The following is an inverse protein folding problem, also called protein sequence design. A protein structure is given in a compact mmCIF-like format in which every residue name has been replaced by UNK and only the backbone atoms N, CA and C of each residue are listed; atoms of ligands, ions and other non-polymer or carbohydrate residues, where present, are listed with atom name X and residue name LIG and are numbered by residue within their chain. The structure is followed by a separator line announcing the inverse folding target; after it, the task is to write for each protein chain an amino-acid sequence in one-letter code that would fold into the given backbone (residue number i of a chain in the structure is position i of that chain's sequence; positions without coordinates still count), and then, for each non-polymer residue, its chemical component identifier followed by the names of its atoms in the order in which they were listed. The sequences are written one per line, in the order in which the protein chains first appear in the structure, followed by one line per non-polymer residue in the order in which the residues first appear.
data_IF_868318548427
#
_entry.id   IF_868318548427
#
_cell.length_a   1.000
_cell.length_b   1.000
_cell.length_c   1.000
_cell.angle_alpha   90.00
_cell.angle_beta   90.00
_cell.angle_gamma   90.00
#
_symmetry.space_group_name_H-M   'P 1'
#
loop_
_entity.id
_entity.type
_entity.pdbx_description
1 polymer ?
#
# COMPACT_ATOMS: atom_id res chain seq x y z
N UNK A 1 3.70 -10.70 19.83
CA UNK A 1 3.72 -9.11 20.98
C UNK A 1 2.51 -8.67 20.80
N UNK A 2 1.98 -8.24 21.90
CA UNK A 2 0.66 -7.58 22.34
C UNK A 2 1.14 -6.62 22.78
N UNK A 3 0.47 -5.44 22.00
CA UNK A 3 0.72 -4.16 22.29
C UNK A 3 -1.01 -3.32 22.60
N UNK A 4 -1.11 -2.76 23.60
CA UNK A 4 -2.45 -2.57 24.01
C UNK A 4 -2.03 -0.59 24.52
N UNK A 5 -3.19 -0.20 23.75
CA UNK A 5 -3.23 1.09 23.65
C UNK A 5 -4.04 1.74 24.26
N UNK A 6 -3.79 2.31 25.72
CA UNK A 6 -5.10 2.99 26.82
C UNK A 6 -4.97 4.55 26.51
N UNK A 7 -6.05 4.56 26.59
CA UNK A 7 -6.45 6.14 27.40
C UNK A 7 -6.39 6.84 28.27
N UNK A 8 -6.35 7.34 29.12
CA UNK A 8 -5.82 7.46 30.56
C UNK A 8 -6.24 9.27 30.61
N UNK A 9 -6.82 9.00 31.83
CA UNK A 9 -7.93 10.12 32.64
C UNK A 9 -7.40 11.59 31.68
N UNK A 10 -6.05 11.75 31.74
CA UNK A 10 -5.79 13.35 31.57
C UNK A 10 -5.89 13.30 29.84
N UNK A 11 -6.33 12.68 28.96
CA UNK A 11 -6.38 12.25 27.88
C UNK A 11 -5.44 12.01 27.28
N UNK A 12 -4.29 11.45 27.89
CA UNK A 12 -2.86 10.88 26.74
C UNK A 12 -3.37 9.45 26.73
N UNK A 13 -2.29 9.34 25.61
CA UNK A 13 -2.61 7.89 25.31
C UNK A 13 -1.16 6.95 26.13
N UNK A 14 -1.03 5.73 26.51
CA UNK A 14 0.04 5.29 27.08
C UNK A 14 0.21 3.87 26.49
N UNK A 15 1.36 3.12 25.67
CA UNK A 15 1.34 1.98 24.69
C UNK A 15 2.24 0.73 26.06
N UNK A 16 1.29 -0.19 26.34
CA UNK A 16 1.75 -0.79 27.23
C UNK A 16 2.11 -2.54 26.58
N UNK A 17 2.80 -3.30 26.61
CA UNK A 17 3.29 -4.37 26.17
C UNK A 17 2.56 -5.29 27.17
N UNK A 18 1.88 -5.96 26.51
CA UNK A 18 0.82 -6.69 27.54
C UNK A 18 1.11 -8.12 27.90
N UNK A 19 1.48 -9.06 29.07
CA UNK A 19 1.52 -10.30 29.02
C UNK A 19 0.40 -10.86 29.26
N UNK A 20 0.45 -12.43 28.57
CA UNK A 20 -0.96 -12.96 28.84
C UNK A 20 -0.94 -13.16 30.56
N UNK A 21 0.33 -13.59 30.91
CA UNK A 21 -0.19 -13.52 32.77
C UNK A 21 -0.24 -12.58 33.54
N UNK A 22 -1.01 -11.45 33.08
CA UNK A 22 -1.39 -10.39 34.03
C UNK A 22 -2.46 -10.46 34.71
N UNK A 23 -3.52 -11.50 33.94
CA UNK A 23 -4.62 -12.16 33.49
C UNK A 23 -6.03 -10.74 33.53
N UNK A 24 -5.50 -9.34 33.88
CA UNK A 24 -6.57 -8.58 33.44
C UNK A 24 -6.19 -7.59 33.05
N UNK A 25 -7.26 -7.17 31.32
CA UNK A 25 -6.67 -6.06 30.25
C UNK A 25 -7.62 -4.76 31.31
N UNK A 26 -6.42 -3.68 30.95
CA UNK A 26 -6.76 -2.67 31.45
C UNK A 26 -8.01 -1.75 30.52
N UNK A 27 -8.95 -0.71 31.45
CA UNK A 27 -9.28 -0.35 30.91
C UNK A 27 -9.34 0.88 29.93
N UNK A 28 -10.56 1.39 29.48
CA UNK A 28 -10.18 2.70 28.18
C UNK A 28 -9.34 2.22 27.22
N UNK A 29 -9.28 0.87 26.72
CA UNK A 29 -8.20 1.01 25.38
C UNK A 29 -8.82 1.09 23.98
N UNK A 30 -7.87 1.56 23.48
CA UNK A 30 -8.16 1.98 22.47
C UNK A 30 -8.21 1.44 21.22
N UNK A 31 -6.73 0.92 21.02
CA UNK A 31 -6.65 -0.18 19.98
C UNK A 31 -4.99 -1.33 20.59
N UNK A 32 -5.39 -2.47 20.42
CA UNK A 32 -4.61 -3.63 20.83
C UNK A 32 -4.13 -3.65 19.30
N UNK A 33 -2.73 -3.84 19.31
CA UNK A 33 -2.13 -4.30 18.12
C UNK A 33 -1.46 -5.48 18.27
N UNK A 34 -1.70 -6.83 17.60
CA UNK A 34 -0.61 -7.99 17.62
C UNK A 34 0.09 -8.26 16.51
N UNK A 35 1.85 -8.23 16.92
CA UNK A 35 2.79 -8.10 16.19
C UNK A 35 3.08 -9.57 16.31
N UNK A 36 2.95 -10.80 15.27
CA UNK A 36 3.67 -12.26 15.57
C UNK A 36 2.49 -12.74 16.36
N UNK A 37 1.28 -12.71 16.54
CA UNK A 37 0.81 -13.25 17.30
C UNK A 37 1.15 -14.77 17.81
N UNK A 38 0.74 -14.96 18.81
CA UNK A 38 1.39 -16.82 19.25
C UNK A 38 -0.65 -17.04 19.21
N UNK A 39 -1.04 -18.50 19.10
CA UNK A 39 -2.14 -18.87 19.00
C UNK A 39 -2.81 -18.19 20.55
N UNK A 40 -2.10 -18.78 21.41
CA UNK A 40 -2.17 -18.25 22.55
C UNK A 40 -3.02 -17.04 22.92
N UNK A 41 -2.01 -15.79 22.40
CA UNK A 41 -2.67 -14.31 21.87
C UNK A 41 -3.83 -14.15 21.28
N UNK A 42 -3.96 -14.99 20.24
CA UNK A 42 -5.22 -15.06 18.79
C UNK A 42 -6.44 -15.28 20.01
N UNK A 43 -6.26 -16.42 20.33
CA UNK A 43 -7.32 -17.21 21.33
C UNK A 43 -7.65 -16.32 22.85
N UNK A 44 -7.11 -15.80 23.02
CA UNK A 44 -7.31 -14.69 24.32
C UNK A 44 -8.22 -13.52 24.30
N UNK A 45 -7.61 -13.00 23.11
CA UNK A 45 -8.35 -11.70 21.90
C UNK A 45 -10.01 -12.37 21.72
N UNK A 46 -9.83 -13.73 21.33
CA UNK A 46 -10.96 -13.58 20.74
C UNK A 46 -12.12 -13.99 21.53
N UNK A 47 -11.59 -14.59 22.45
CA UNK A 47 -12.29 -15.03 23.86
C UNK A 47 -12.72 -13.94 24.30
N UNK A 48 -11.92 -12.81 24.42
CA UNK A 48 -12.35 -11.30 25.90
C UNK A 48 -13.37 -11.10 24.83
N UNK A 49 -13.27 -10.73 23.68
CA UNK A 49 -14.09 -9.47 22.91
C UNK A 49 -15.03 -10.54 22.33
N UNK A 50 -14.95 -11.32 21.81
CA UNK A 50 -16.10 -12.61 21.19
C UNK A 50 -16.11 -11.75 19.28
N UNK A 51 -14.35 -11.90 19.30
CA UNK A 51 -13.73 -11.93 17.92
C UNK A 51 -13.07 -13.00 17.61
N UNK A 52 -14.22 -13.37 16.22
CA UNK A 52 -13.49 -14.79 15.47
C UNK A 52 -12.42 -13.60 14.13
N UNK A 53 -11.07 -14.05 14.30
CA UNK A 53 -9.88 -13.84 13.17
C UNK A 53 -9.71 -14.69 12.40
N UNK A 54 -9.63 -14.04 11.26
CA UNK A 54 -9.55 -15.54 9.81
C UNK A 54 -8.23 -16.10 10.20
N UNK A 55 -7.70 -17.77 9.91
CA UNK A 55 -7.03 -17.91 8.94
C UNK A 55 -5.39 -17.11 8.68
N UNK A 56 -4.69 -17.75 8.15
CA UNK A 56 -3.65 -17.14 7.08
C UNK A 56 -4.04 -17.84 5.80
N UNK A 57 -4.65 -18.51 5.58
CA UNK A 57 -5.25 -18.93 4.34
C UNK A 57 -6.05 -18.22 3.64
N UNK A 58 -7.13 -17.79 4.88
CA UNK A 58 -8.47 -17.06 4.65
C UNK A 58 -8.33 -15.26 4.15
N UNK A 59 -7.24 -15.08 4.70
CA UNK A 59 -6.65 -13.87 4.70
C UNK A 59 -6.06 -13.43 3.18
N UNK A 60 -5.71 -14.45 2.65
CA UNK A 60 -4.66 -13.87 1.77
C UNK A 60 -5.89 -14.20 0.05
N UNK A 61 -7.23 -14.57 0.49
CA UNK A 61 -7.97 -15.00 -0.49
C UNK A 61 -8.84 -13.48 -1.21
N UNK A 62 -9.03 -13.46 -2.37
CA UNK A 62 -9.38 -12.25 -3.01
C UNK A 62 -10.64 -11.87 -2.74
N UNK A 63 -11.58 -12.83 -2.85
CA UNK A 63 -12.96 -12.10 -2.43
C UNK A 63 -13.40 -11.52 -1.68
N UNK A 64 -14.66 -10.86 -1.95
CA UNK A 64 -15.46 -9.45 -0.94
C UNK A 64 -15.56 -10.29 0.24
N UNK A 65 -16.34 -11.29 0.51
CA UNK A 65 -16.80 -11.87 1.17
C UNK A 65 -15.04 -11.81 2.87
N UNK A 66 -14.37 -12.38 2.19
CA UNK A 66 -12.67 -12.81 2.55
C UNK A 66 -12.53 -11.47 3.30
N UNK A 67 -12.67 -10.23 2.47
CA UNK A 67 -11.90 -9.05 2.77
C UNK A 67 -12.71 -8.18 3.65
N UNK A 68 -13.92 -8.54 4.18
CA UNK A 68 -14.72 -7.36 4.99
C UNK A 68 -15.89 -8.23 5.15
N UNK A 69 -16.38 -8.35 6.68
CA UNK A 69 -17.37 -8.48 6.70
C UNK A 69 -17.92 -7.84 8.03
N UNK A 70 -19.18 -8.35 8.36
CA UNK A 70 -19.45 -7.86 9.65
C UNK A 70 -20.84 -7.90 10.72
N UNK A 71 -20.71 -8.30 11.48
CA UNK A 71 -21.91 -8.76 12.56
C UNK A 71 -22.54 -7.93 12.85
N UNK A 72 -23.06 -8.37 14.08
CA UNK A 72 -24.12 -6.82 15.29
C UNK A 72 -23.33 -5.97 15.70
N UNK A 73 -21.84 -6.47 15.97
CA UNK A 73 -20.91 -6.06 17.34
C UNK A 73 -19.94 -5.72 16.24
N UNK A 74 -19.28 -6.33 15.33
CA UNK A 74 -17.66 -6.30 15.20
C UNK A 74 -17.76 -6.09 13.41
N UNK A 75 -16.39 -5.71 13.13
CA UNK A 75 -16.25 -5.77 11.93
C UNK A 75 -14.96 -6.14 11.11
N UNK A 76 -14.62 -6.98 10.45
CA UNK A 76 -13.25 -7.35 10.50
C UNK A 76 -13.12 -6.88 8.75
N UNK A 77 -11.80 -6.81 8.67
CA UNK A 77 -11.08 -6.39 7.36
C UNK A 77 -9.94 -6.88 7.08
N UNK A 78 -9.75 -7.62 6.19
CA UNK A 78 -8.66 -8.38 5.46
C UNK A 78 -7.79 -6.76 4.26
N UNK A 79 -7.07 -6.23 5.33
CA UNK A 79 -6.25 -5.00 4.15
C UNK A 79 -5.33 -5.60 3.09
N UNK A 80 -4.83 -4.82 2.16
CA UNK A 80 -3.32 -5.48 2.14
C UNK A 80 -2.81 -4.15 1.00
N UNK A 81 -1.64 -3.58 2.08
CA UNK A 81 -0.87 -2.77 1.99
C UNK A 81 0.41 -2.79 1.28
N UNK A 82 1.01 -2.28 0.25
CA UNK A 82 1.89 -2.28 -0.47
C UNK A 82 2.76 -1.02 0.31
N UNK A 83 4.12 -1.99 0.73
CA UNK A 83 5.42 -1.22 1.68
C UNK A 83 6.55 -1.51 1.49
N UNK A 84 7.67 -0.75 1.25
CA UNK A 84 8.46 -0.73 1.03
C UNK A 84 9.19 -1.56 1.70
N UNK A 85 10.00 -2.31 1.02
CA UNK A 85 11.04 -3.47 1.62
C UNK A 85 12.51 -2.54 1.90
N UNK A 86 12.48 -2.44 3.19
CA UNK A 86 13.95 -1.93 3.95
C UNK A 86 15.17 -2.95 4.08
N UNK A 87 15.14 -4.15 3.99
CA UNK A 87 15.77 -5.29 4.19
C UNK A 87 16.79 -5.64 2.95
N UNK A 88 16.62 -4.69 1.65
CA UNK A 88 16.79 -5.50 0.30
C UNK A 88 18.48 -4.68 -0.06
N UNK A 89 19.13 -5.28 0.37
CA UNK A 89 20.78 -4.83 0.67
C UNK A 89 20.94 -3.63 -0.85
N UNK A 90 22.20 -2.65 -0.49
CA UNK A 90 22.25 -1.40 -1.17
C UNK A 90 22.98 -1.80 -2.76
N UNK A 91 23.00 -3.00 -3.43
CA UNK A 91 23.42 -3.39 -4.34
C UNK A 91 22.29 -2.94 -6.24
N UNK A 92 21.24 -2.66 -5.46
CA UNK A 92 20.28 -2.52 -6.64
C UNK A 92 19.74 -1.00 -6.45
N UNK A 93 21.04 -0.12 -6.16
CA UNK A 93 20.23 1.42 -5.93
C UNK A 93 18.83 2.02 -6.71
N UNK A 94 18.42 1.72 -7.73
CA UNK A 94 17.51 1.94 -9.11
C UNK A 94 16.26 1.57 -8.89
N UNK A 95 16.02 0.06 -7.64
CA UNK A 95 14.70 -0.54 -8.04
C UNK A 95 13.93 -0.27 -6.70
N UNK A 96 12.76 0.06 -6.42
CA UNK A 96 12.12 0.38 -5.39
C UNK A 96 11.53 -1.11 -4.97
N UNK A 97 12.14 -2.14 -4.44
CA UNK A 97 11.70 -3.28 -3.60
C UNK A 97 10.54 -2.68 -3.21
N UNK A 98 9.05 -3.13 -3.45
CA UNK A 98 7.85 -3.42 -2.95
C UNK A 98 7.63 -4.79 -2.44
N UNK A 99 6.57 -5.07 -1.19
CA UNK A 99 6.15 -6.08 -0.76
C UNK A 99 4.63 -5.66 -0.50
N UNK A 100 3.35 -6.67 -0.34
CA UNK A 100 2.43 -6.38 -0.24
C UNK A 100 2.41 -7.22 1.14
N UNK A 101 1.89 -6.43 2.24
CA UNK A 101 1.76 -7.06 3.82
C UNK A 101 -0.16 -6.87 3.88
N UNK A 102 -0.52 -7.89 4.50
CA UNK A 102 -1.81 -8.26 4.63
C UNK A 102 -1.82 -7.93 6.38
N UNK A 103 -3.01 -6.79 6.61
CA UNK A 103 -3.35 -6.46 8.19
C UNK A 103 -4.79 -7.02 8.34
N UNK A 104 -5.24 -8.09 8.93
CA UNK A 104 -6.59 -8.06 9.40
C UNK A 104 -6.65 -6.28 10.70
N UNK A 105 -7.54 -6.07 10.02
CA UNK A 105 -8.05 -5.02 11.34
C UNK A 105 -9.43 -5.56 11.82
N UNK A 106 -10.04 -5.71 13.05
CA UNK A 106 -11.14 -5.93 13.98
C UNK A 106 -11.70 -4.62 14.49
N UNK A 107 -12.72 -4.59 14.69
CA UNK A 107 -13.24 -3.74 15.79
C UNK A 107 -14.20 -4.47 16.59
N UNK A 108 -14.20 -4.31 17.94
CA UNK A 108 -15.47 -4.80 18.93
C UNK A 108 -15.20 -3.37 19.84
N UNK A 109 -17.02 -3.08 20.56
CA UNK A 109 -16.96 -2.15 21.04
C UNK A 109 -16.28 -0.89 21.14
N UNK A 110 -16.06 -0.18 20.01
CA UNK A 110 -15.20 0.70 19.84
C UNK A 110 -13.79 0.58 19.95
N UNK A 111 -13.20 -0.31 20.59
CA UNK A 111 -11.70 -0.54 20.32
C UNK A 111 -11.17 -1.53 19.09
N UNK A 112 -9.68 -0.89 18.34
CA UNK A 112 -9.74 -1.58 17.14
C UNK A 112 -8.45 -2.63 17.82
N UNK A 113 -8.76 -3.88 16.44
CA UNK A 113 -7.65 -5.17 16.89
C UNK A 113 -6.83 -4.97 15.69
N UNK A 114 -5.34 -4.93 15.52
CA UNK A 114 -4.84 -4.83 14.63
C UNK A 114 -3.68 -6.59 14.56
N UNK A 115 -3.97 -7.45 13.35
CA UNK A 115 -2.44 -8.63 13.23
C UNK A 115 -2.20 -8.37 12.17
N UNK A 116 -0.81 -8.58 12.40
CA UNK A 116 0.38 -8.49 11.41
C UNK A 116 1.50 -8.97 11.90
N UNK A 117 2.16 -9.83 10.48
CA UNK A 117 3.06 -10.36 10.76
C UNK A 117 4.50 -9.65 10.31
N UNK A 118 4.54 -8.53 9.68
CA UNK A 118 5.69 -7.60 9.53
C UNK A 118 5.82 -6.25 10.24
N UNK A 119 6.94 -5.68 10.69
CA UNK A 119 7.14 -4.34 10.67
C UNK A 119 7.05 -3.16 9.47
N UNK A 120 6.24 -2.29 9.41
CA UNK A 120 6.43 -0.90 8.74
C UNK A 120 6.35 0.34 9.07
N UNK A 121 6.76 1.36 8.88
CA UNK A 121 6.41 2.46 9.11
C UNK A 121 5.39 3.39 9.31
N UNK A 122 4.44 2.51 9.32
CA UNK A 122 3.02 3.13 8.86
C UNK A 122 2.35 3.13 10.61
N UNK A 123 2.70 1.49 11.29
CA UNK A 123 2.26 1.68 12.42
C UNK A 123 3.02 2.52 13.73
N UNK A 124 4.76 2.68 13.15
CA UNK A 124 5.19 3.63 14.37
C UNK A 124 4.65 5.07 14.02
N UNK A 125 4.54 5.27 12.62
CA UNK A 125 3.77 6.75 12.28
C UNK A 125 2.03 6.86 12.97
N UNK A 126 1.38 5.91 12.95
CA UNK A 126 0.39 6.28 14.12
C UNK A 126 0.55 5.95 15.39
N UNK A 127 1.31 5.19 15.87
CA UNK A 127 2.07 5.50 17.52
C UNK A 127 2.21 6.47 17.69
N UNK A 128 3.00 7.52 16.51
CA UNK A 128 3.78 8.51 17.28
C UNK A 128 2.52 9.63 16.99
N UNK A 129 1.82 9.68 16.02
CA UNK A 129 0.62 10.60 16.18
C UNK A 129 -0.70 10.53 16.85
N UNK A 130 -1.09 8.78 17.69
CA UNK A 130 -1.67 8.83 18.92
C UNK A 130 -1.35 9.01 19.79
N UNK A 131 0.29 9.53 20.30
CA UNK A 131 0.75 10.23 21.43
C UNK A 131 1.09 11.30 21.34
N UNK A 132 1.27 11.73 20.08
CA UNK A 132 1.45 13.13 20.24
C UNK A 132 0.08 14.13 20.24
N UNK A 133 -1.45 13.91 19.69
CA UNK A 133 -2.46 14.20 19.59
C UNK A 133 -3.49 13.37 20.21
N UNK A 134 -3.32 13.21 21.41
CA UNK A 134 -4.37 11.91 21.74
C UNK A 134 -5.98 12.12 21.57
N UNK A 135 -5.86 13.79 21.40
CA UNK A 135 -7.79 14.23 21.57
C UNK A 135 -7.80 14.37 20.14
N UNK A 136 -7.35 13.83 19.29
CA UNK A 136 -7.93 13.34 17.64
C UNK A 136 -8.12 11.83 17.44
N UNK A 137 -8.14 11.05 18.87
CA UNK A 137 -8.95 9.61 18.90
C UNK A 137 -9.47 9.43 19.69
N UNK A 138 -10.30 9.00 19.75
CA UNK A 138 -11.66 8.93 20.89
C UNK A 138 -11.68 7.47 20.80
N UNK A 139 -12.08 6.96 19.77
CA UNK A 139 -12.04 5.24 19.37
C UNK A 139 -10.88 4.68 18.70
N UNK A 140 -11.69 3.20 18.25
CA UNK A 140 -10.65 2.28 17.00
C UNK A 140 -10.84 2.93 15.99
N UNK A 141 -12.31 3.72 15.35
CA UNK A 141 -12.39 3.81 14.06
C UNK A 141 -11.87 5.20 13.47
N UNK A 142 -11.40 5.70 14.58
CA UNK A 142 -10.47 7.35 14.05
C UNK A 142 -8.98 6.57 14.24
N UNK A 143 -8.64 5.67 14.69
CA UNK A 143 -7.62 5.23 14.20
C UNK A 143 -7.60 4.44 12.82
N UNK A 144 -8.20 3.29 12.32
CA UNK A 144 -8.50 2.87 11.35
C UNK A 144 -8.80 3.76 9.72
N UNK A 145 -9.19 4.59 10.62
CA UNK A 145 -9.61 5.91 9.39
C UNK A 145 -8.39 6.42 9.25
N UNK A 146 -7.42 6.72 9.97
CA UNK A 146 -6.23 7.44 10.22
C UNK A 146 -4.95 6.78 9.22
N UNK A 147 -5.20 5.15 10.04
CA UNK A 147 -4.50 4.23 9.09
C UNK A 147 -4.08 4.31 7.63
N UNK A 148 -5.75 4.08 7.43
CA UNK A 148 -6.00 3.92 5.77
C UNK A 148 -5.97 5.27 4.80
N UNK A 149 -5.86 6.64 5.84
CA UNK A 149 -5.55 8.15 5.43
C UNK A 149 -3.90 7.78 5.05
N UNK A 150 -3.20 7.45 6.06
CA UNK A 150 -1.93 7.21 5.94
C UNK A 150 -1.42 6.54 5.00
N UNK A 151 -1.71 5.24 4.41
CA UNK A 151 -2.07 4.15 3.76
C UNK A 151 -2.05 5.36 1.56
N UNK A 152 -3.09 5.63 2.10
CA UNK A 152 -3.49 5.79 1.00
C UNK A 152 -2.32 7.64 0.28
N UNK A 153 -1.87 7.96 1.56
CA UNK A 153 -0.40 9.02 1.08
C UNK A 153 0.40 8.22 0.51
N UNK A 154 0.91 7.34 1.05
CA UNK A 154 1.96 6.50 0.85
C UNK A 154 2.34 6.00 -0.92
N UNK A 155 0.56 5.52 -1.21
CA UNK A 155 0.37 5.10 -2.47
C UNK A 155 0.50 6.55 -3.20
N UNK A 156 -0.18 7.32 -2.59
CA UNK A 156 0.37 8.90 -4.22
C UNK A 156 1.74 9.09 -4.13
N UNK A 157 2.63 8.97 -3.54
CA UNK A 157 3.71 9.20 -3.11
C UNK A 157 4.40 8.79 -4.11
N UNK A 158 3.94 7.18 -4.57
CA UNK A 158 4.64 5.89 -4.66
C UNK A 158 4.56 6.57 -6.66
N UNK A 159 2.80 6.74 -6.82
CA UNK A 159 2.58 7.14 -8.30
C UNK A 159 3.50 8.57 -8.46
N UNK A 160 3.67 9.61 -7.98
CA UNK A 160 4.22 10.60 -8.09
C UNK A 160 5.99 10.28 -8.24
N UNK A 161 6.33 9.07 -7.92
CA UNK A 161 8.02 8.60 -8.28
C UNK A 161 7.64 7.83 -9.50
N UNK A 162 6.61 7.50 -9.58
CA UNK A 162 6.36 6.60 -10.86
C UNK A 162 6.29 7.63 -12.11
N UNK A 163 5.36 8.67 -11.63
CA UNK A 163 5.70 9.79 -13.30
C UNK A 163 6.74 10.20 -13.22
N UNK A 164 7.68 10.67 -12.32
CA UNK A 164 9.10 11.69 -12.17
C UNK A 164 10.26 10.59 -12.98
N UNK A 165 10.24 9.28 -12.67
CA UNK A 165 11.07 8.23 -13.84
C UNK A 165 10.32 8.21 -14.85
N UNK A 166 9.01 8.34 -15.30
CA UNK A 166 8.64 8.20 -16.41
C UNK A 166 8.47 9.09 -17.31
N UNK A 167 8.64 10.63 -16.29
CA UNK A 167 9.57 11.58 -17.34
C UNK A 167 10.68 11.45 -17.79
N UNK A 168 11.68 10.97 -16.98
CA UNK A 168 13.22 11.08 -16.89
C UNK A 168 13.29 9.82 -18.01
N UNK A 169 12.82 8.53 -18.02
CA UNK A 169 12.80 7.83 -19.07
C UNK A 169 12.38 8.35 -20.72
N UNK A 170 11.13 9.34 -20.67
CA UNK A 170 11.00 10.00 -22.02
C UNK A 170 12.01 10.35 -22.70
N UNK A 171 12.20 11.19 -21.58
CA UNK A 171 13.09 12.31 -22.27
C UNK A 171 15.07 11.46 -22.67
N UNK A 172 15.29 10.43 -21.86
CA UNK A 172 15.90 9.75 -22.66
C UNK A 172 16.05 8.68 -23.73
N UNK A 173 14.82 8.32 -24.42
CA UNK A 173 14.23 7.64 -25.22
C UNK A 173 14.20 8.82 -26.27
N UNK A 174 14.38 10.06 -26.21
CA UNK A 174 14.41 10.90 -27.02
C UNK A 174 15.38 11.46 -27.38
N UNK A 175 15.88 12.27 -26.65
CA UNK A 175 17.48 12.41 -26.43
C UNK A 175 18.52 11.69 -27.34
N UNK A 176 18.41 10.07 -27.20
CA UNK A 176 19.23 9.39 -27.39
C UNK A 176 20.56 9.64 -26.84
N UNK A 177 20.61 9.28 -25.74
CA UNK A 177 21.75 9.58 -24.62
C UNK A 177 22.72 7.96 -24.52
N UNK A 178 23.89 7.81 -25.57
CA UNK A 178 24.51 6.67 -26.03
C UNK A 178 24.67 6.43 -24.57
N UNK A 179 24.55 6.17 -23.38
CA UNK A 179 24.82 5.55 -22.18
C UNK A 179 23.97 4.83 -22.07
N UNK A 180 22.66 4.90 -22.46
CA UNK A 180 21.63 3.89 -22.15
C UNK A 180 21.26 3.21 -23.04
N UNK A 181 21.12 1.61 -23.08
CA UNK A 181 21.00 1.05 -23.79
C UNK A 181 19.58 0.20 -24.19
N UNK A 182 18.83 0.24 -25.29
CA UNK A 182 17.29 0.31 -25.71
C UNK A 182 16.50 -0.96 -24.55
N UNK A 183 17.77 -1.82 -24.44
CA UNK A 183 17.18 -3.13 -23.26
C UNK A 183 17.21 -2.48 -22.01
N UNK A 184 17.84 -1.92 -21.24
CA UNK A 184 17.92 -1.24 -19.94
C UNK A 184 16.61 -0.29 -19.78
N UNK A 185 16.28 0.70 -21.11
CA UNK A 185 15.05 1.38 -21.51
C UNK A 185 13.62 0.56 -20.93
N UNK A 186 14.13 -0.30 -21.47
CA UNK A 186 12.62 -1.86 -22.23
C UNK A 186 12.63 -2.44 -20.74
N UNK A 187 13.47 -2.42 -19.87
CA UNK A 187 13.35 -3.29 -18.42
C UNK A 187 12.79 -2.29 -17.64
N UNK A 188 13.36 -0.75 -17.74
CA UNK A 188 12.54 0.36 -16.74
C UNK A 188 11.29 0.39 -17.21
N UNK A 189 10.92 0.64 -17.99
CA UNK A 189 8.99 0.70 -18.80
C UNK A 189 8.56 -0.26 -17.61
N UNK A 190 9.28 -1.69 -18.18
CA UNK A 190 8.28 -2.81 -17.49
C UNK A 190 8.45 -2.81 -15.95
N UNK A 191 9.26 -2.30 -15.47
CA UNK A 191 9.62 -1.86 -14.29
C UNK A 191 8.69 -0.59 -13.52
N UNK A 192 8.34 -0.02 -14.31
CA UNK A 192 7.57 0.96 -13.85
C UNK A 192 5.88 0.33 -14.07
N UNK A 193 5.71 -0.13 -15.32
CA UNK A 193 4.54 -0.46 -15.62
C UNK A 193 4.02 -1.36 -14.47
N UNK A 194 4.85 -2.32 -13.94
CA UNK A 194 4.33 -3.31 -13.09
C UNK A 194 4.23 -2.92 -11.42
N UNK A 195 5.23 -1.82 -11.29
CA UNK A 195 5.18 -0.90 -10.13
C UNK A 195 3.33 0.33 -9.98
N UNK A 196 3.49 0.17 -11.13
CA UNK A 196 2.14 1.22 -11.36
C UNK A 196 0.67 0.05 -11.28
N UNK A 197 0.72 -0.75 -11.49
CA UNK A 197 -0.15 -2.41 -11.40
C UNK A 197 -0.17 -2.24 -9.99
N UNK A 198 0.59 -2.62 -9.25
CA UNK A 198 0.69 -3.05 -7.57
C UNK A 198 0.07 -2.22 -6.78
N UNK A 199 0.57 -0.67 -7.60
CA UNK A 199 0.11 0.36 -6.32
C UNK A 199 -1.46 0.72 -6.78
N UNK A 200 -1.96 0.28 -8.17
CA UNK A 200 -3.32 0.59 -8.57
C UNK A 200 -4.50 -0.59 -7.82
N UNK A 201 -3.55 -1.86 -7.49
CA UNK A 201 -4.36 -3.26 -6.83
C UNK A 201 -4.29 -2.58 -5.56
N UNK A 202 -3.42 -1.91 -4.64
CA UNK A 202 -3.52 -1.07 -3.20
C UNK A 202 -4.10 -0.54 -2.88
N UNK A 203 -4.81 0.64 -4.09
CA UNK A 203 -5.53 1.45 -4.27
C UNK A 203 -7.15 0.83 -4.04
N UNK A 204 -7.08 -0.02 -5.11
CA UNK A 204 -8.64 -0.71 -5.20
C UNK A 204 -8.59 -1.45 -3.78
N UNK A 205 -7.75 -1.85 -3.03
CA UNK A 205 -8.48 -2.86 -1.77
C UNK A 205 -8.69 -1.91 -1.01
N UNK A 206 -7.64 -0.84 -0.53
CA UNK A 206 -8.48 0.15 0.20
C UNK A 206 -9.79 1.08 -0.30
N UNK A 207 -9.96 0.87 -1.81
CA UNK A 207 -11.17 1.55 -1.51
C UNK A 207 -12.33 0.32 -1.46
N UNK A 208 -12.76 -0.39 -1.77
CA UNK A 208 -13.25 -1.18 -1.24
C UNK A 208 -13.62 -1.62 0.17
N UNK A 209 -12.33 -1.56 1.22
CA UNK A 209 -12.34 -1.07 2.61
C UNK A 209 -13.12 -0.39 3.34
N UNK A 210 -12.58 0.78 2.41
CA UNK A 210 -13.40 2.31 2.98
C UNK A 210 -14.50 2.30 2.51
N UNK A 211 -15.45 1.90 1.54
CA UNK A 211 -16.62 1.50 0.94
C UNK A 211 -17.50 1.03 1.36
N UNK A 212 -16.85 -0.06 2.12
CA UNK A 212 -17.47 -0.79 2.94
C UNK A 212 -17.66 -0.58 4.32
N UNK A 213 -16.68 0.03 4.77
CA UNK A 213 -16.89 1.00 6.17
C UNK A 213 -17.74 2.14 6.25
N UNK A 214 -18.18 2.69 5.01
CA UNK A 214 -18.70 3.73 4.82
C UNK A 214 -20.01 3.33 5.29
N UNK A 215 -20.80 2.05 4.60
CA UNK A 215 -21.94 1.58 4.26
C UNK A 215 -22.22 1.23 5.92
N UNK A 216 -21.68 0.42 6.59
CA UNK A 216 -21.60 0.22 8.08
C UNK A 216 -22.62 1.58 9.14
N UNK A 217 -23.20 0.76 10.11
CA UNK A 217 -24.23 1.45 10.27
C UNK A 217 -23.55 1.90 12.56
N UNK A 218 -22.18 0.98 12.59
CA UNK A 218 -21.34 1.49 13.28
C UNK A 218 -20.47 2.56 13.38
N UNK A 219 -20.24 2.83 12.22
CA UNK A 219 -19.16 4.22 11.98
C UNK A 219 -20.15 5.45 12.29
N UNK A 220 -19.37 6.32 13.18
CA UNK A 220 -20.10 7.58 13.27
C UNK A 220 -19.92 8.51 12.33
N UNK A 221 -20.84 10.03 12.32
CA UNK A 221 -20.66 10.60 11.10
C UNK A 221 -19.64 11.30 10.62
N UNK A 222 -18.62 12.02 11.80
CA UNK A 222 -17.39 12.44 11.83
C UNK A 222 -16.31 11.92 11.14
N UNK A 223 -16.84 10.43 11.38
CA UNK A 223 -15.63 9.25 10.53
C UNK A 223 -15.88 8.79 9.05
N UNK A 224 -17.32 8.84 9.10
CA UNK A 224 -17.74 8.88 8.02
C UNK A 224 -17.28 9.94 6.96
N UNK A 225 -17.56 11.52 7.14
CA UNK A 225 -16.88 12.75 6.68
C UNK A 225 -15.58 12.26 5.97
N UNK A 226 -14.72 12.07 6.80
CA UNK A 226 -13.50 11.95 6.69
C UNK A 226 -12.70 10.47 5.76
N UNK A 227 -13.62 9.83 5.80
CA UNK A 227 -13.64 8.74 4.72
C UNK A 227 -13.73 9.28 3.43
N UNK A 228 -14.92 9.54 3.48
CA UNK A 228 -15.81 9.88 2.17
C UNK A 228 -14.64 11.12 1.45
N UNK A 229 -13.99 11.94 2.20
CA UNK A 229 -12.96 12.79 2.25
C UNK A 229 -11.38 11.89 1.41
N UNK A 230 -10.97 11.24 2.15
CA UNK A 230 -9.91 10.13 1.53
C UNK A 230 -10.36 9.23 0.47
N UNK A 231 -11.15 8.95 0.30
CA UNK A 231 -12.10 8.19 -0.84
C UNK A 231 -11.98 8.92 -1.62
N UNK A 232 -12.62 9.79 -1.63
CA UNK A 232 -11.85 10.91 -2.81
C UNK A 232 -10.63 11.35 -3.45
N UNK A 233 -10.35 11.41 -2.33
CA UNK A 233 -8.48 11.49 -3.03
C UNK A 233 -7.86 9.90 -3.71
N UNK A 234 -8.16 9.22 -3.04
CA UNK A 234 -8.24 8.07 -3.75
C UNK A 234 -8.41 7.58 -4.74
N UNK A 235 -9.69 8.17 -5.28
CA UNK A 235 -10.44 7.63 -6.82
C UNK A 235 -9.73 8.85 -7.65
N UNK A 236 -9.30 9.56 -7.53
CA UNK A 236 -8.40 10.92 -8.14
C UNK A 236 -7.43 10.49 -8.53
N UNK A 237 -6.36 9.09 -7.21
CA UNK A 237 -5.31 8.23 -7.31
C UNK A 237 -5.70 7.25 -8.14
N UNK A 238 -6.69 6.98 -8.34
CA UNK A 238 -6.99 5.56 -8.80
C UNK A 238 -7.10 6.04 -11.03
N UNK A 239 -7.83 6.97 -10.75
CA UNK A 239 -7.91 7.46 -12.31
C UNK A 239 -5.98 8.22 -12.78
N UNK A 240 -5.48 8.74 -11.77
CA UNK A 240 -4.41 8.94 -12.40
C UNK A 240 -3.41 7.71 -12.66
N UNK A 241 -3.06 6.76 -11.91
CA UNK A 241 -2.92 5.78 -12.33
C UNK A 241 -3.08 5.21 -13.48
N UNK A 242 -3.89 5.00 -14.23
CA UNK A 242 -4.41 5.18 -15.47
C UNK A 242 -3.83 5.70 -16.23
N UNK A 243 -3.91 7.23 -16.62
CA UNK A 243 -3.12 8.21 -16.88
C UNK A 243 -1.51 7.39 -16.78
N UNK A 244 -0.91 7.36 -15.64
CA UNK A 244 0.38 6.95 -16.15
C UNK A 244 0.94 5.76 -16.76
N UNK A 245 0.28 5.17 -16.86
CA UNK A 245 0.10 3.35 -17.49
C UNK A 245 -0.19 3.97 -19.08
N UNK A 246 -0.87 4.44 -19.70
CA UNK A 246 -1.23 4.87 -21.09
C UNK A 246 0.41 5.96 -21.24
N UNK A 247 0.92 6.70 -20.31
CA UNK A 247 2.09 7.36 -20.22
C UNK A 247 3.32 6.52 -20.51
N UNK A 248 3.41 5.66 -20.19
CA UNK A 248 4.14 4.14 -20.26
C UNK A 248 4.05 3.46 -21.29
N UNK A 249 2.89 3.52 -21.84
CA UNK A 249 3.06 2.31 -22.87
C UNK A 249 3.16 3.30 -24.45
N UNK A 250 3.07 5.05 -24.00
CA UNK A 250 3.17 5.87 -25.07
C UNK A 250 4.72 5.64 -25.15
N UNK A 251 5.39 6.20 -23.99
CA UNK A 251 7.21 5.87 -23.82
C UNK A 251 7.47 4.29 -24.68
N UNK A 252 7.36 3.11 -24.37
CA UNK A 252 7.14 2.34 -25.18
C UNK A 252 7.10 2.11 -26.54
N UNK A 253 6.15 2.80 -27.15
CA UNK A 253 5.72 3.21 -28.03
C UNK A 253 6.95 4.10 -29.54
N UNK A 254 7.38 4.92 -28.70
CA UNK A 254 8.69 5.80 -29.10
C UNK A 254 9.60 5.27 -28.90
N UNK A 255 9.86 4.49 -27.90
CA UNK A 255 10.98 3.08 -28.18
C UNK A 255 11.24 2.65 -28.87
N UNK A 256 10.14 1.86 -29.35
CA UNK A 256 10.16 0.69 -30.29
C UNK A 256 10.33 1.48 -31.94
N UNK A 257 9.74 2.43 -31.88
CA UNK A 257 10.03 3.52 -33.13
C UNK A 257 11.75 3.95 -33.12
N UNK A 258 12.02 4.74 -32.14
CA UNK A 258 13.87 4.76 -32.34
C UNK A 258 14.35 3.60 -32.59
N UNK A 259 14.12 2.25 -32.58
CA UNK A 259 14.77 1.01 -32.57
C UNK A 259 14.67 0.63 -33.93
N UNK A 260 13.70 0.98 -34.20
CA UNK A 260 13.42 1.00 -36.02
C UNK A 260 13.95 1.78 -36.84
N UNK A 261 14.19 2.94 -36.44
CA UNK A 261 14.42 4.02 -37.23
C UNK A 261 16.06 3.95 -37.24
N UNK A 262 16.80 3.28 -36.03
CA UNK A 262 18.37 2.91 -35.95
C UNK A 262 18.24 1.55 -37.05
N UNK A 263 17.90 0.65 -36.94
CA UNK A 263 17.80 -0.42 -37.94
C UNK A 263 17.91 -0.03 -39.34
N UNK A 264 17.12 0.81 -39.11
CA UNK A 264 16.71 1.00 -41.08
C UNK A 264 18.15 1.89 -41.15
N UNK A 265 18.62 2.99 -40.13
CA UNK A 265 19.93 2.92 -40.31
C UNK A 265 20.93 2.23 -40.52
N UNK A 266 21.20 0.93 -39.88
CA UNK A 266 22.01 0.38 -40.39
C UNK A 266 21.58 -0.36 -41.72
N UNK A 267 20.88 -0.29 -41.98
CA UNK A 267 20.16 -1.17 -43.25
C UNK A 267 21.09 -0.44 -44.52
N UNK A 268 20.32 0.81 -44.71
CA UNK A 268 20.93 2.04 -45.36
C UNK A 268 22.47 1.83 -45.95
N UNK A 269 23.09 1.92 -44.68
CA UNK A 269 24.64 2.08 -44.38
C UNK A 269 24.97 0.68 -45.46
N UNK A 270 24.43 -0.36 -44.91
CA UNK A 270 24.94 -1.72 -45.77
C UNK A 270 24.42 -1.77 -46.82
N UNK A 271 23.44 -1.35 -47.47
CA UNK A 271 22.98 -0.84 -48.71
C UNK A 271 23.76 -0.21 -49.66
N UNK A 272 24.22 0.58 -49.13
CA UNK A 272 25.05 1.72 -49.94
C UNK A 272 26.74 0.99 -49.64
N UNK A 273 27.20 0.61 -49.00
CA UNK A 273 28.22 -0.35 -49.46
C UNK A 273 28.63 -1.50 -49.85
N UNK A 274 27.35 -2.43 -50.04
CA UNK A 274 26.95 -3.24 -50.79
C UNK A 274 27.14 -2.91 -52.40
N UNK A 275 26.25 -1.94 -52.70
CA UNK A 275 25.91 -1.15 -53.99
C UNK A 275 27.23 -0.53 -54.49
N UNK A 276 28.28 0.17 -53.80
CA UNK A 276 29.96 0.26 -53.83
C UNK A 276 30.86 -0.68 -54.10
N UNK A 277 30.56 -1.73 -53.52
CA UNK A 277 31.18 -3.26 -53.57
C UNK A 277 30.75 -3.91 -55.15
N UNK A 278 30.34 -3.65 -55.87
CA UNK A 278 29.50 -4.25 -56.97
C UNK A 278 30.48 -4.22 -57.95
N UNK A 279 30.66 -4.87 -58.86
CA UNK A 279 31.49 -5.11 -59.71
C UNK A 279 31.02 -4.24 -61.09
N UNK A 280 31.90 -3.15 -61.91
CA UNK A 280 30.95 -2.66 -62.83
C UNK A 280 30.24 -3.29 -64.04
#
# INVERSE_FOLDING_TARGET
MLYVYIKTQNALVQRINFNLDSQELPQNILWIDLLHPSAAEIAFISSEFNLEFPTKEEREEIELSAKYWEDNATITINAHFLVRDLKSDEEDRNLIKLRTEIVTFATAKNILFTIRYNEFSTFEEIQARILASPKNFEDGFDIIDKMFEVRVEKDADLLEWIDKEARRLRTSVLEKKDEYSYDEMLKDISSLQELNMRVRDSLFDKRRAMTSLLKSDKIDKDIKQNLTIVLKDLNSLVEFSVSQLNILDNIQTILASQINIEQNKIIKIFTVATVAMMPP
#
